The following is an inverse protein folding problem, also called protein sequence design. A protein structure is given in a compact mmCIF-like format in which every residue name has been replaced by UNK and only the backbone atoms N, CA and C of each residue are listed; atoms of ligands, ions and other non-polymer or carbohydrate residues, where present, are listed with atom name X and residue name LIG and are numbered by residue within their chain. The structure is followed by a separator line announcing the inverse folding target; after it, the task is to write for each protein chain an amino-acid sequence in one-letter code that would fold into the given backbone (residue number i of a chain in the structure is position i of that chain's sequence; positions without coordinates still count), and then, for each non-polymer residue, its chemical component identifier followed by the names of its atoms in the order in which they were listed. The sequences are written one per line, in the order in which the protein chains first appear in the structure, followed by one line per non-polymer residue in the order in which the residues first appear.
data_IF_350520288568
#
_entry.id   IF_350520288568
#
_cell.length_a   1.000
_cell.length_b   1.000
_cell.length_c   1.000
_cell.angle_alpha   90.00
_cell.angle_beta   90.00
_cell.angle_gamma   90.00
#
_symmetry.space_group_name_H-M   'P 1'
#
loop_
_entity.id
_entity.type
_entity.pdbx_description
1 polymer ?
#
# COMPACT_ATOMS: atom_id res chain seq x y z
N UNK A 1 -69.86 -28.00 -58.70
CA UNK A 1 -69.58 -29.35 -58.34
C UNK A 1 -69.02 -28.83 -57.10
N UNK A 2 -69.52 -29.22 -56.07
CA UNK A 2 -68.75 -29.21 -54.32
C UNK A 2 -67.63 -29.07 -54.67
N UNK A 3 -66.77 -28.49 -53.47
CA UNK A 3 -66.00 -29.40 -52.37
C UNK A 3 -65.94 -28.47 -51.08
N UNK A 4 -65.89 -28.81 -50.51
CA UNK A 4 -65.65 -28.44 -48.68
C UNK A 4 -64.20 -28.77 -48.27
N UNK A 5 -63.75 -27.25 -47.56
CA UNK A 5 -62.43 -27.55 -46.84
C UNK A 5 -62.14 -27.31 -45.91
N UNK A 6 -62.54 -27.31 -44.40
CA UNK A 6 -61.72 -27.70 -43.38
C UNK A 6 -61.63 -26.05 -42.43
N UNK A 7 -62.34 -26.40 -41.40
CA UNK A 7 -62.18 -25.64 -40.31
C UNK A 7 -60.95 -25.17 -39.67
N UNK A 8 -60.29 -24.26 -39.32
CA UNK A 8 -59.18 -24.18 -37.67
C UNK A 8 -59.60 -23.43 -36.48
N UNK A 9 -59.82 -23.62 -35.57
CA UNK A 9 -59.52 -23.67 -34.34
C UNK A 9 -59.50 -21.71 -34.03
N UNK A 10 -59.62 -21.26 -32.99
CA UNK A 10 -58.81 -20.31 -32.98
C UNK A 10 -57.76 -20.72 -31.28
N UNK A 11 -56.26 -20.85 -31.54
CA UNK A 11 -55.43 -21.41 -30.56
C UNK A 11 -55.39 -19.98 -29.69
N UNK A 12 -55.91 -20.40 -28.56
CA UNK A 12 -55.84 -19.32 -27.48
C UNK A 12 -54.33 -19.28 -27.10
N UNK A 13 -53.60 -17.94 -26.72
CA UNK A 13 -52.77 -16.78 -26.81
C UNK A 13 -51.90 -17.27 -25.42
N UNK A 14 -50.98 -17.89 -25.63
CA UNK A 14 -50.67 -18.50 -24.08
C UNK A 14 -49.58 -17.25 -23.59
N UNK A 15 -49.41 -16.23 -24.01
CA UNK A 15 -49.35 -14.84 -23.55
C UNK A 15 -49.62 -14.13 -22.48
N UNK A 16 -50.88 -13.65 -22.22
CA UNK A 16 -51.65 -12.91 -21.67
C UNK A 16 -52.14 -13.74 -19.94
N UNK A 17 -52.09 -15.11 -20.18
CA UNK A 17 -52.13 -15.76 -18.71
C UNK A 17 -50.71 -15.48 -17.96
N UNK A 18 -49.48 -15.69 -18.54
CA UNK A 18 -48.26 -15.36 -17.87
C UNK A 18 -47.85 -14.30 -17.29
N UNK A 19 -48.64 -12.97 -17.56
CA UNK A 19 -47.95 -11.32 -17.29
C UNK A 19 -49.03 -11.32 -15.99
N UNK A 20 -50.08 -11.55 -16.03
CA UNK A 20 -51.33 -11.58 -15.19
C UNK A 20 -50.78 -12.29 -13.41
N UNK A 21 -49.96 -13.11 -13.52
CA UNK A 21 -49.18 -14.19 -12.39
C UNK A 21 -47.75 -13.65 -11.72
N UNK A 22 -47.45 -12.70 -12.77
CA UNK A 22 -45.77 -12.33 -12.30
C UNK A 22 -46.07 -11.09 -11.43
N UNK A 23 -47.14 -10.85 -11.86
CA UNK A 23 -47.56 -8.81 -11.12
C UNK A 23 -48.30 -9.30 -9.92
N UNK A 24 -48.79 -10.54 -9.35
CA UNK A 24 -49.27 -10.74 -8.10
C UNK A 24 -48.61 -11.59 -7.18
N UNK A 25 -47.49 -12.56 -7.94
CA UNK A 25 -46.23 -12.50 -6.92
C UNK A 25 -45.30 -11.80 -6.33
N UNK A 26 -44.78 -10.58 -7.13
CA UNK A 26 -43.86 -9.56 -6.91
C UNK A 26 -44.60 -8.43 -5.87
N UNK A 27 -45.96 -8.06 -5.91
CA UNK A 27 -46.61 -7.57 -4.85
C UNK A 27 -46.79 -8.10 -3.54
N UNK A 28 -46.88 -9.60 -3.40
CA UNK A 28 -46.78 -10.47 -2.07
C UNK A 28 -45.20 -10.50 -1.47
N UNK A 29 -44.35 -10.87 -2.62
CA UNK A 29 -42.87 -10.60 -2.06
C UNK A 29 -42.45 -9.14 -1.47
N UNK A 30 -42.81 -8.49 -1.71
CA UNK A 30 -42.18 -6.98 -1.78
C UNK A 30 -42.72 -6.36 -0.35
N UNK A 31 -44.06 -7.30 0.23
CA UNK A 31 -44.81 -6.85 1.82
C UNK A 31 -44.34 -7.56 2.60
N UNK A 32 -43.35 -8.72 2.41
CA UNK A 32 -42.55 -9.82 3.17
C UNK A 32 -41.48 -9.27 3.26
N UNK A 33 -41.11 -8.33 2.65
CA UNK A 33 -39.44 -7.97 2.74
C UNK A 33 -39.35 -6.44 3.13
N UNK A 34 -40.61 -6.13 3.60
CA UNK A 34 -41.20 -4.60 4.28
C UNK A 34 -41.37 -4.83 5.57
N UNK A 35 -42.08 -6.25 6.31
CA UNK A 35 -42.45 -6.07 7.50
C UNK A 35 -40.98 -7.41 8.03
N UNK A 36 -40.10 -7.76 7.35
CA UNK A 36 -38.87 -9.01 8.36
C UNK A 36 -37.76 -7.69 8.13
N UNK A 37 -37.91 -6.50 7.50
CA UNK A 37 -36.69 -5.30 8.24
C UNK A 37 -37.30 -4.62 9.44
N UNK A 38 -38.30 -4.32 10.13
CA UNK A 38 -38.69 -3.76 11.13
C UNK A 38 -38.68 -4.92 12.08
N UNK A 39 -38.78 -5.93 12.22
CA UNK A 39 -38.05 -6.57 12.98
C UNK A 39 -36.46 -6.88 13.57
N UNK A 40 -35.46 -6.89 12.68
CA UNK A 40 -34.47 -7.20 12.49
C UNK A 40 -33.78 -5.85 13.11
N UNK A 41 -33.87 -4.57 13.14
CA UNK A 41 -33.12 -3.47 13.79
C UNK A 41 -33.55 -3.71 15.19
N UNK A 42 -34.21 -4.33 15.56
CA UNK A 42 -35.02 -4.08 17.43
C UNK A 42 -34.08 -4.86 17.86
N UNK A 43 -33.60 -6.46 17.69
CA UNK A 43 -32.80 -7.34 17.86
C UNK A 43 -31.17 -7.16 17.98
N UNK A 44 -31.06 -6.42 16.64
CA UNK A 44 -29.63 -5.95 16.13
C UNK A 44 -29.34 -4.65 17.53
N UNK A 45 -29.91 -3.92 17.62
CA UNK A 45 -29.27 -2.75 18.51
C UNK A 45 -29.03 -2.75 20.15
N UNK A 46 -29.96 -4.24 20.74
CA UNK A 46 -29.67 -4.85 22.19
C UNK A 46 -28.51 -5.35 22.08
N UNK A 47 -28.14 -6.24 21.06
CA UNK A 47 -26.80 -6.82 20.82
C UNK A 47 -25.52 -6.16 21.27
N UNK A 48 -25.59 -4.79 20.38
CA UNK A 48 -24.72 -3.96 20.00
C UNK A 48 -24.05 -3.41 21.30
N UNK A 49 -25.17 -2.75 22.12
CA UNK A 49 -25.54 -1.57 23.49
C UNK A 49 -24.48 -3.16 24.65
N UNK A 50 -25.05 -4.09 24.69
CA UNK A 50 -23.95 -4.84 25.34
C UNK A 50 -22.89 -5.27 25.44
N UNK A 51 -22.25 -5.32 24.20
CA UNK A 51 -21.00 -5.47 24.24
C UNK A 51 -20.12 -4.55 24.26
N UNK A 52 -20.90 -3.17 24.42
CA UNK A 52 -20.00 -1.71 24.83
C UNK A 52 -19.87 -1.65 26.57
N UNK A 53 -20.55 -2.33 26.64
CA UNK A 53 -20.21 -2.80 28.30
C UNK A 53 -18.99 -3.55 29.08
N UNK A 54 -18.19 -4.48 28.79
CA UNK A 54 -17.17 -4.59 28.56
C UNK A 54 -16.34 -4.80 28.12
N UNK A 55 -15.53 -3.64 27.88
CA UNK A 55 -13.89 -3.26 27.43
C UNK A 55 -13.71 -3.67 28.65
N UNK A 56 -12.86 -4.25 29.50
CA UNK A 56 -11.73 -3.92 30.06
C UNK A 56 -10.79 -2.76 29.84
N UNK A 57 -10.78 -1.87 31.25
CA UNK A 57 -10.04 -0.51 30.66
C UNK A 57 -8.52 -0.92 31.04
N UNK A 58 -8.01 -1.06 30.19
CA UNK A 58 -6.76 -1.12 29.41
C UNK A 58 -5.56 -0.12 29.94
N UNK A 59 -5.99 -0.14 31.17
CA UNK A 59 -4.76 1.33 32.02
C UNK A 59 -3.53 0.99 30.98
N UNK A 60 -3.53 2.23 30.13
CA UNK A 60 -1.79 2.44 29.89
C UNK A 60 -1.17 2.41 31.70
N UNK A 61 -0.04 1.50 31.16
CA UNK A 61 0.77 1.34 32.22
C UNK A 61 1.99 1.68 31.58
N UNK A 62 2.03 3.32 32.27
CA UNK A 62 3.13 4.08 31.43
C UNK A 62 3.90 3.71 33.19
N UNK A 63 5.31 2.96 32.82
CA UNK A 63 6.50 1.96 33.57
C UNK A 63 7.17 2.18 32.60
N UNK A 64 8.36 2.53 32.77
CA UNK A 64 9.76 2.37 32.18
C UNK A 64 10.52 2.60 30.50
N UNK A 65 10.78 3.93 30.46
CA UNK A 65 12.12 4.23 29.53
C UNK A 65 12.95 3.34 29.65
N UNK A 66 13.31 2.00 28.88
CA UNK A 66 15.20 1.55 29.29
C UNK A 66 15.58 1.93 27.94
N UNK A 67 16.07 2.62 27.90
CA UNK A 67 16.92 3.44 26.47
C UNK A 67 17.88 1.50 26.25
N UNK A 68 17.31 1.02 24.94
CA UNK A 68 18.39 -0.20 24.64
C UNK A 68 19.29 0.83 23.19
N UNK A 69 20.44 0.72 23.62
CA UNK A 69 21.76 1.45 22.64
C UNK A 69 21.66 0.80 21.13
N UNK A 70 22.36 1.79 20.78
CA UNK A 70 22.87 1.58 19.18
C UNK A 70 22.89 0.62 18.55
N UNK A 71 22.52 0.08 17.25
CA UNK A 71 22.97 -0.96 16.21
C UNK A 71 23.45 -1.98 16.33
N UNK A 72 23.76 -2.57 17.58
CA UNK A 72 24.81 -4.12 18.05
C UNK A 72 23.42 -4.92 18.83
N UNK A 73 22.23 -4.48 18.58
CA UNK A 73 21.42 -5.15 19.43
C UNK A 73 20.54 -6.36 19.07
N UNK A 74 20.73 -7.22 18.22
CA UNK A 74 20.63 -7.89 17.23
C UNK A 74 21.86 -9.08 17.66
N UNK A 75 22.21 -9.92 19.15
CA UNK A 75 23.34 -10.66 19.45
C UNK A 75 22.99 -12.06 18.58
N UNK A 76 24.13 -12.66 18.48
CA UNK A 76 23.42 -13.87 17.52
C UNK A 76 23.80 -15.04 18.41
N UNK A 77 23.35 -16.07 18.55
CA UNK A 77 24.28 -17.38 19.37
C UNK A 77 24.25 -17.95 18.19
N UNK A 78 25.75 -18.92 18.45
CA UNK A 78 26.75 -19.91 17.39
C UNK A 78 26.94 -19.24 16.41
N UNK A 79 27.93 -20.47 15.50
CA UNK A 79 28.63 -20.61 14.27
C UNK A 79 27.96 -19.62 12.76
N UNK A 80 26.11 -19.93 13.05
CA UNK A 80 25.46 -19.52 11.90
C UNK A 80 24.98 -20.62 11.07
N UNK A 81 24.37 -20.25 10.41
CA UNK A 81 24.07 -21.36 9.67
C UNK A 81 24.31 -21.05 8.16
N UNK A 82 24.94 -21.76 7.32
CA UNK A 82 25.64 -21.19 5.63
C UNK A 82 24.51 -21.62 4.92
N UNK A 83 24.00 -20.93 4.21
CA UNK A 83 23.47 -21.26 2.69
C UNK A 83 24.42 -21.30 1.85
N UNK A 84 24.30 -22.64 0.96
CA UNK A 84 25.59 -22.59 -0.47
C UNK A 84 25.08 -21.60 -1.61
N UNK A 85 25.93 -20.51 -2.00
CA UNK A 85 26.01 -19.35 -2.59
C UNK A 85 25.64 -18.07 -2.34
N UNK A 86 24.86 -18.04 -1.01
CA UNK A 86 24.97 -16.80 -0.21
C UNK A 86 26.46 -16.64 0.61
N UNK A 87 26.39 -15.08 0.80
CA UNK A 87 27.59 -14.38 1.00
C UNK A 87 27.43 -13.65 2.60
N UNK A 88 25.95 -14.29 3.05
CA UNK A 88 25.46 -14.37 4.39
C UNK A 88 25.38 -15.40 5.31
N UNK A 89 24.96 -15.66 6.59
CA UNK A 89 24.62 -16.38 7.55
C UNK A 89 23.24 -16.19 8.02
N UNK A 90 22.96 -17.46 8.96
CA UNK A 90 21.31 -17.04 9.60
C UNK A 90 21.71 -17.69 10.17
N UNK A 91 21.10 -17.12 11.46
CA UNK A 91 21.48 -16.75 13.16
C UNK A 91 20.34 -17.01 13.59
N UNK A 92 20.02 -17.67 15.10
CA UNK A 92 18.93 -17.79 15.76
C UNK A 92 19.33 -17.20 17.01
N UNK A 93 18.45 -15.74 16.74
CA UNK A 93 18.74 -14.62 18.26
C UNK A 93 18.73 -15.66 19.60
N UNK A 94 19.38 -15.00 20.35
CA UNK A 94 19.16 -15.53 21.88
C UNK A 94 17.17 -15.62 22.24
N UNK A 95 16.82 -16.14 22.56
CA UNK A 95 15.63 -16.36 22.79
C UNK A 95 15.40 -15.09 23.92
N UNK A 96 14.49 -14.28 23.81
CA UNK A 96 13.78 -13.86 25.30
C UNK A 96 13.45 -14.82 26.23
N UNK A 97 13.46 -15.69 27.09
CA UNK A 97 13.15 -16.89 27.82
C UNK A 97 11.96 -16.12 28.49
N UNK A 98 10.97 -15.91 27.85
CA UNK A 98 9.86 -15.51 27.59
C UNK A 98 8.61 -16.68 26.65
N UNK A 99 9.15 -17.94 26.61
CA UNK A 99 9.01 -18.80 26.00
C UNK A 99 7.77 -19.29 26.78
N UNK A 100 6.91 -19.02 27.14
CA UNK A 100 5.84 -19.58 27.91
C UNK A 100 4.52 -18.61 27.36
N UNK A 101 4.97 -17.51 26.32
CA UNK A 101 3.32 -16.77 26.21
C UNK A 101 3.59 -16.62 24.86
N UNK A 102 4.78 -17.22 24.23
CA UNK A 102 4.25 -17.33 22.73
C UNK A 102 4.25 -18.97 21.85
N UNK A 103 4.12 -19.71 23.12
CA UNK A 103 3.72 -21.05 22.40
C UNK A 103 4.79 -21.89 21.17
N UNK A 104 6.13 -20.99 21.47
CA UNK A 104 7.01 -21.61 20.10
C UNK A 104 7.66 -22.72 21.03
N UNK A 105 7.73 -23.95 20.62
CA UNK A 105 8.68 -25.04 21.07
C UNK A 105 9.99 -25.26 20.70
N UNK A 106 11.19 -25.56 21.39
CA UNK A 106 12.01 -25.60 20.46
C UNK A 106 12.57 -26.75 19.45
N UNK A 107 11.34 -27.36 19.23
CA UNK A 107 11.37 -27.75 17.57
C UNK A 107 10.68 -27.29 16.82
N UNK A 108 9.85 -25.99 17.09
CA UNK A 108 9.64 -24.89 16.17
C UNK A 108 10.74 -24.24 15.60
N UNK A 109 11.29 -23.54 16.68
CA UNK A 109 12.59 -22.71 16.37
C UNK A 109 13.51 -23.53 15.40
N UNK A 110 13.68 -24.78 15.62
CA UNK A 110 14.87 -25.88 14.61
C UNK A 110 14.66 -25.79 13.13
N UNK A 111 12.30 -25.92 13.34
CA UNK A 111 11.91 -26.10 12.49
C UNK A 111 11.63 -24.73 11.16
N UNK A 112 12.04 -23.42 12.13
CA UNK A 112 11.80 -22.02 11.59
C UNK A 112 13.50 -22.43 11.02
N UNK A 113 14.45 -22.60 11.56
CA UNK A 113 15.59 -22.09 11.03
C UNK A 113 15.89 -23.12 9.81
N UNK A 114 15.20 -24.43 9.95
CA UNK A 114 15.55 -25.30 8.48
C UNK A 114 14.77 -24.82 7.87
N UNK A 115 13.84 -24.32 7.29
CA UNK A 115 12.44 -23.72 6.83
C UNK A 115 13.25 -22.42 5.97
N UNK A 116 13.43 -21.42 7.08
CA UNK A 116 14.26 -20.28 6.61
C UNK A 116 15.34 -20.99 5.63
N UNK A 117 16.46 -21.71 5.73
CA UNK A 117 17.42 -21.79 4.95
C UNK A 117 16.86 -22.60 3.78
N UNK A 118 16.12 -23.39 3.88
CA UNK A 118 15.48 -24.74 2.50
C UNK A 118 14.83 -23.46 1.31
N UNK A 119 14.45 -22.31 2.38
CA UNK A 119 13.70 -21.48 1.30
C UNK A 119 14.74 -20.19 0.64
N UNK A 120 15.67 -19.53 1.47
CA UNK A 120 17.20 -19.19 1.03
C UNK A 120 17.64 -19.91 -0.03
N UNK A 121 17.55 -21.34 0.07
CA UNK A 121 18.12 -22.34 -1.18
C UNK A 121 17.28 -22.07 -2.27
N UNK A 122 16.19 -22.35 -2.15
CA UNK A 122 15.20 -22.35 -3.35
C UNK A 122 15.27 -20.61 -3.93
N UNK A 123 15.57 -19.51 -3.38
CA UNK A 123 16.07 -18.38 -3.92
C UNK A 123 17.36 -18.36 -4.71
N UNK A 124 18.95 -19.13 -4.00
CA UNK A 124 19.63 -18.91 -4.83
C UNK A 124 20.01 -19.68 -6.06
N UNK A 125 18.42 -20.88 -5.82
CA UNK A 125 18.75 -21.59 -7.37
C UNK A 125 17.55 -21.10 -8.41
N UNK A 126 17.07 -20.49 -7.93
CA UNK A 126 15.71 -19.46 -9.10
C UNK A 126 16.47 -18.45 -8.69
N UNK A 127 17.64 -17.76 -8.17
CA UNK A 127 18.21 -16.27 -8.55
C UNK A 127 17.61 -15.56 -9.53
N UNK A 128 16.88 -16.10 -11.31
CA UNK A 128 16.85 -15.07 -12.39
C UNK A 128 15.18 -14.95 -12.17
N UNK A 129 14.78 -15.54 -11.38
CA UNK A 129 13.56 -15.48 -11.09
C UNK A 129 13.34 -14.64 -9.93
N UNK A 130 14.01 -14.00 -9.12
CA UNK A 130 14.49 -13.33 -8.11
C UNK A 130 15.07 -12.06 -7.89
N UNK A 131 15.11 -10.97 -9.29
CA UNK A 131 15.81 -9.65 -9.67
C UNK A 131 16.62 -8.82 -8.06
N UNK A 132 15.66 -8.71 -6.95
CA UNK A 132 15.94 -8.28 -6.19
C UNK A 132 16.97 -9.07 -5.33
N UNK A 133 16.53 -10.28 -5.22
CA UNK A 133 17.20 -10.88 -4.06
C UNK A 133 19.25 -11.11 -4.48
N UNK A 134 19.01 -11.47 -6.12
CA UNK A 134 20.23 -11.67 -7.15
C UNK A 134 20.72 -10.14 -7.16
N UNK A 135 20.12 -9.26 -7.23
CA UNK A 135 21.12 -7.61 -6.89
C UNK A 135 21.60 -7.43 -5.30
N UNK A 136 20.53 -8.16 -4.12
CA UNK A 136 21.02 -7.64 -2.85
C UNK A 136 22.74 -9.00 -2.24
N UNK A 137 22.59 -9.86 -3.43
CA UNK A 137 23.27 -10.80 -3.51
C UNK A 137 24.80 -10.43 -4.06
N UNK A 138 24.57 -9.72 -5.10
CA UNK A 138 25.62 -9.22 -5.89
C UNK A 138 26.38 -7.82 -5.39
N UNK A 139 25.64 -7.15 -4.45
CA UNK A 139 25.88 -6.07 -3.61
C UNK A 139 26.30 -6.30 -2.34
N UNK A 140 26.24 -7.69 -1.82
CA UNK A 140 26.93 -8.22 -0.45
C UNK A 140 25.72 -7.37 0.43
N UNK A 141 24.55 -7.34 0.13
CA UNK A 141 23.81 -6.28 1.25
C UNK A 141 23.07 -6.93 1.91
N UNK A 142 22.84 -7.85 2.62
CA UNK A 142 22.61 -8.84 3.34
C UNK A 142 24.03 -9.02 4.66
N UNK A 143 24.15 -8.48 5.41
CA UNK A 143 25.05 -9.04 6.54
C UNK A 143 24.86 -10.25 7.20
N UNK A 144 23.65 -10.30 7.62
CA UNK A 144 23.14 -12.02 8.51
C UNK A 144 21.78 -11.53 8.27
N UNK A 145 20.90 -12.82 8.05
CA UNK A 145 19.72 -12.75 8.74
C UNK A 145 19.65 -13.69 9.99
N UNK A 146 18.56 -13.22 11.06
CA UNK A 146 18.37 -13.15 12.88
C UNK A 146 16.61 -13.73 12.59
N UNK A 147 16.61 -15.05 13.28
CA UNK A 147 15.29 -15.58 13.21
C UNK A 147 15.60 -15.50 14.31
N UNK A 148 14.16 -14.20 15.23
CA UNK A 148 13.65 -14.21 16.83
C UNK A 148 12.70 -15.29 16.90
N UNK A 149 11.87 -15.27 18.45
CA UNK A 149 11.13 -15.63 18.68
C UNK A 149 9.82 -14.44 18.15
N UNK A 150 9.93 -13.37 18.20
CA UNK A 150 9.02 -12.67 17.67
C UNK A 150 10.06 -11.36 17.40
N UNK A 151 9.78 -10.36 16.44
CA UNK A 151 10.23 -9.18 15.71
C UNK A 151 9.64 -8.60 16.36
N UNK A 152 10.08 -7.59 17.08
CA UNK A 152 9.31 -6.20 17.60
C UNK A 152 10.27 -4.77 16.86
N UNK A 153 9.83 -3.87 16.28
CA UNK A 153 10.31 -2.72 16.15
C UNK A 153 10.20 -1.93 18.06
N UNK A 154 11.13 -0.79 17.83
CA UNK A 154 11.25 0.34 19.02
C UNK A 154 9.85 0.79 19.53
N UNK A 155 8.69 0.68 18.65
CA UNK A 155 7.48 1.01 19.44
C UNK A 155 6.67 -0.16 19.91
N UNK A 156 7.04 -1.11 19.95
CA UNK A 156 6.83 -2.63 20.56
C UNK A 156 5.51 -3.13 19.03
N UNK A 157 5.19 -3.01 18.30
CA UNK A 157 4.70 -4.07 17.02
C UNK A 157 5.58 -4.43 16.73
N UNK A 158 4.62 -5.99 16.48
CA UNK A 158 5.11 -7.21 15.85
C UNK A 158 5.17 -7.15 14.41
N UNK A 159 6.60 -7.83 13.79
CA UNK A 159 5.96 -7.84 12.34
C UNK A 159 7.40 -9.40 11.63
N UNK A 160 6.56 -10.14 10.66
CA UNK A 160 6.83 -11.44 10.08
C UNK A 160 8.26 -11.17 10.15
N UNK A 161 8.49 -9.93 9.06
CA UNK A 161 10.11 -9.68 8.62
C UNK A 161 10.30 -8.15 8.89
N UNK A 162 11.63 -7.87 9.10
CA UNK A 162 11.89 -6.15 9.17
C UNK A 162 13.18 -6.70 9.00
N UNK A 163 13.87 -5.11 8.26
CA UNK A 163 15.54 -5.02 7.71
C UNK A 163 15.42 -3.39 8.41
N UNK A 164 16.77 -4.17 9.20
CA UNK A 164 17.66 -3.07 10.29
C UNK A 164 18.67 -2.60 9.10
N UNK A 165 19.30 -1.42 9.56
CA UNK A 165 20.35 -0.79 8.97
C UNK A 165 21.36 -1.51 9.91
N UNK A 166 22.52 -2.02 9.70
CA UNK A 166 24.34 -2.31 10.47
C UNK A 166 24.83 -0.28 10.76
N UNK A 167 25.93 -0.18 11.64
CA UNK A 167 27.15 0.18 11.68
C UNK A 167 27.68 0.50 9.99
N UNK A 168 27.90 -0.55 9.15
CA UNK A 168 28.72 -0.52 8.56
C UNK A 168 27.80 -0.02 7.15
N UNK A 169 28.02 1.28 6.38
CA UNK A 169 27.17 1.11 5.26
C UNK A 169 27.13 0.50 3.91
N UNK A 170 25.90 0.28 3.78
CA UNK A 170 25.41 -0.86 2.51
C UNK A 170 25.08 -2.15 3.04
N UNK A 171 25.45 -2.48 4.24
CA UNK A 171 24.69 -3.65 5.05
C UNK A 171 23.74 -3.71 5.79
N UNK A 172 22.70 -4.66 5.80
CA UNK A 172 21.70 -4.98 6.70
C UNK A 172 21.42 -6.19 7.33
N UNK A 173 20.26 -6.09 8.16
CA UNK A 173 20.16 -7.20 8.65
C UNK A 173 18.71 -7.81 8.18
N UNK A 174 18.31 -8.98 8.30
CA UNK A 174 17.23 -9.37 7.90
C UNK A 174 16.32 -10.06 9.30
N UNK A 175 15.76 -9.56 10.32
CA UNK A 175 15.26 -9.98 11.19
C UNK A 175 13.65 -10.83 10.70
N UNK A 176 13.39 -12.03 11.30
CA UNK A 176 12.49 -12.84 11.05
C UNK A 176 11.79 -13.52 12.19
N UNK A 177 10.64 -13.58 12.18
CA UNK A 177 9.50 -13.33 13.32
C UNK A 177 9.33 -15.39 13.60
N UNK A 178 9.79 -16.15 14.21
CA UNK A 178 9.33 -17.86 14.04
C UNK A 178 7.94 -17.63 14.48
N UNK A 179 7.17 -17.01 15.41
CA UNK A 179 5.94 -17.46 15.44
C UNK A 179 4.94 -16.97 14.56
N UNK A 180 5.23 -15.51 14.16
CA UNK A 180 4.58 -15.37 12.90
C UNK A 180 4.86 -16.51 11.26
N UNK A 181 5.93 -17.30 11.18
CA UNK A 181 6.23 -18.44 10.40
C UNK A 181 5.30 -19.40 10.92
N UNK A 182 5.26 -19.63 12.12
CA UNK A 182 3.75 -20.80 12.86
C UNK A 182 2.77 -20.36 12.43
N UNK A 183 2.23 -18.86 13.06
CA UNK A 183 0.92 -18.98 12.81
C UNK A 183 0.53 -18.72 11.63
N UNK A 184 1.06 -18.73 10.60
CA UNK A 184 0.84 -18.37 8.97
C UNK A 184 0.93 -19.83 8.27
N UNK A 185 1.46 -20.59 8.94
CA UNK A 185 1.67 -22.00 7.97
C UNK A 185 2.92 -21.63 7.54
N UNK A 186 4.04 -21.65 7.43
CA UNK A 186 4.99 -21.49 6.47
C UNK A 186 6.25 -22.74 7.18
N UNK A 187 6.40 -23.08 8.55
CA UNK A 187 7.23 -23.99 9.26
C UNK A 187 7.00 -25.26 8.40
N UNK A 188 7.90 -25.78 7.84
CA UNK A 188 8.14 -26.96 7.10
C UNK A 188 8.04 -27.16 5.60
N UNK A 189 7.84 -25.67 5.11
CA UNK A 189 7.14 -25.52 3.72
C UNK A 189 8.12 -24.03 3.41
N UNK A 190 9.22 -24.20 2.43
CA UNK A 190 10.04 -23.46 2.04
C UNK A 190 10.03 -23.14 0.61
N UNK A 191 9.16 -23.86 0.28
CA UNK A 191 8.96 -23.01 -1.48
C UNK A 191 7.82 -22.31 -1.47
N UNK A 192 6.72 -22.26 -0.28
CA UNK A 192 5.77 -21.30 0.17
C UNK A 192 6.14 -19.85 0.54
N UNK A 193 7.38 -20.51 1.39
CA UNK A 193 8.12 -19.00 2.23
C UNK A 193 8.95 -18.24 1.28
N UNK A 194 9.67 -18.91 -0.09
CA UNK A 194 10.47 -18.62 -0.99
C UNK A 194 10.09 -17.11 -1.50
N UNK A 195 8.91 -16.81 -1.80
CA UNK A 195 8.18 -15.80 -2.99
C UNK A 195 7.75 -14.68 -1.70
N UNK A 196 7.73 -15.10 -0.42
CA UNK A 196 7.05 -14.12 0.33
C UNK A 196 8.57 -13.51 1.22
N UNK A 197 9.78 -13.93 1.47
CA UNK A 197 10.73 -13.86 1.63
C UNK A 197 11.80 -12.83 0.43
N UNK A 198 11.38 -13.32 -0.73
CA UNK A 198 11.88 -12.48 -1.96
C UNK A 198 11.01 -11.25 -2.37
N UNK A 199 10.10 -10.97 -1.96
CA UNK A 199 9.37 -9.61 -1.82
C UNK A 199 10.54 -8.86 -0.32
N UNK A 200 10.79 -9.52 0.30
CA UNK A 200 11.09 -8.34 2.02
C UNK A 200 13.10 -7.74 1.07
N UNK A 201 13.19 -8.72 -0.21
CA UNK A 201 14.53 -7.95 -0.51
C UNK A 201 14.06 -6.60 -1.48
N UNK A 202 13.34 -5.75 -1.70
CA UNK A 202 12.83 -4.76 -1.88
C UNK A 202 13.65 -3.66 -0.92
N UNK A 203 13.29 -4.25 0.38
CA UNK A 203 13.67 -3.41 1.55
C UNK A 203 15.29 -3.29 1.54
N UNK A 204 15.95 -5.00 1.83
CA UNK A 204 17.48 -5.16 2.04
C UNK A 204 18.13 -4.23 0.75
N UNK A 205 17.62 -4.35 -0.43
CA UNK A 205 18.16 -3.07 -1.36
C UNK A 205 17.89 -2.01 -1.10
N UNK A 206 16.97 -1.56 -0.90
CA UNK A 206 16.68 -0.26 -0.15
C UNK A 206 17.45 0.57 0.60
N UNK A 207 17.67 -0.40 1.89
CA UNK A 207 18.66 0.01 3.22
C UNK A 207 19.33 0.08 2.83
N UNK A 208 19.82 -1.08 2.08
CA UNK A 208 21.50 -1.31 1.61
C UNK A 208 21.72 0.25 0.85
N UNK A 209 21.45 0.48 -0.28
CA UNK A 209 21.64 1.75 -0.97
C UNK A 209 21.80 2.94 -0.07
N UNK A 210 22.75 2.89 -0.24
CA UNK A 210 23.76 4.69 0.48
C UNK A 210 24.23 5.57 -0.34
N UNK A 211 23.44 4.99 -1.62
CA UNK A 211 23.81 6.29 -2.36
C UNK A 211 23.40 7.75 -1.87
N UNK A 212 23.79 8.63 -2.29
CA UNK A 212 23.59 10.09 -1.61
C UNK A 212 21.80 10.40 -2.14
N UNK A 213 21.18 10.04 -1.54
CA UNK A 213 19.59 10.40 -1.37
C UNK A 213 19.36 12.02 -2.00
N UNK A 214 18.74 12.30 -3.57
CA UNK A 214 18.37 13.73 -4.05
C UNK A 214 17.81 14.17 -2.80
N UNK A 215 18.15 15.44 -2.60
CA UNK A 215 16.90 16.34 -1.41
C UNK A 215 16.53 16.79 -2.66
N UNK A 216 15.02 16.42 -2.11
CA UNK A 216 13.92 17.43 -2.62
C UNK A 216 14.14 18.40 -2.21
N UNK A 217 13.59 19.54 -2.85
CA UNK A 217 13.60 20.91 -2.79
C UNK A 217 11.87 21.71 -2.05
N UNK A 218 12.52 22.05 -0.82
CA UNK A 218 11.06 22.55 -0.63
C UNK A 218 11.19 23.85 -0.97
N UNK A 219 10.38 24.28 -1.79
CA UNK A 219 9.93 25.50 -2.39
C UNK A 219 8.63 25.39 -1.51
N UNK A 220 8.57 27.20 -1.24
CA UNK A 220 8.02 27.95 -0.29
C UNK A 220 6.57 28.07 -0.87
N UNK A 221 5.70 27.25 0.45
CA UNK A 221 4.18 26.64 0.36
C UNK A 221 3.38 28.02 1.72
N UNK A 222 2.51 28.52 0.78
CA UNK A 222 1.19 29.14 1.76
C UNK A 222 0.38 28.63 2.60
N UNK A 223 1.07 28.09 3.84
CA UNK A 223 0.74 27.56 4.38
C UNK A 223 -0.65 27.58 5.37
N UNK A 224 -0.63 29.43 5.72
CA UNK A 224 -1.61 29.57 6.52
C UNK A 224 -3.28 29.89 5.85
N UNK A 225 -2.36 30.69 4.24
CA UNK A 225 -3.74 30.63 3.49
C UNK A 225 -4.29 29.47 1.79
N UNK A 226 -3.85 28.03 2.62
CA UNK A 226 -4.21 27.19 2.26
C UNK A 226 -5.61 27.11 2.16
N UNK A 227 -6.52 26.93 1.03
CA UNK A 227 -7.54 26.37 0.88
C UNK A 227 -7.99 25.14 1.58
N UNK A 228 -7.66 24.72 2.19
CA UNK A 228 -8.13 23.54 2.83
C UNK A 228 -9.50 23.25 3.79
N UNK A 229 -10.22 21.67 3.23
CA UNK A 229 -11.65 21.98 4.11
C UNK A 229 -11.62 20.48 4.97
N UNK A 230 -12.66 20.36 5.38
CA UNK A 230 -12.98 19.37 6.53
C UNK A 230 -13.40 18.52 5.64
N UNK A 231 -13.49 16.88 6.17
CA UNK A 231 -13.65 16.16 5.29
C UNK A 231 -15.71 16.73 5.12
N UNK A 232 -16.56 16.72 6.04
CA UNK A 232 -17.58 17.32 6.04
C UNK A 232 -17.64 18.58 5.11
N UNK A 233 -16.72 19.12 5.19
CA UNK A 233 -17.07 20.39 3.92
C UNK A 233 -17.15 19.85 2.66
N UNK A 234 -16.32 19.12 2.45
CA UNK A 234 -15.67 18.34 1.26
C UNK A 234 -16.83 17.64 0.78
N UNK A 235 -17.80 16.81 1.34
CA UNK A 235 -19.14 16.38 0.94
C UNK A 235 -20.24 17.18 1.08
N UNK A 236 -20.18 18.11 1.20
CA UNK A 236 -21.06 18.66 0.44
C UNK A 236 -21.31 19.55 -0.64
N UNK A 237 -19.61 19.34 -1.32
CA UNK A 237 -19.27 20.28 -2.43
C UNK A 237 -19.97 19.19 -3.60
N UNK A 238 -20.50 19.70 -4.56
CA UNK A 238 -20.50 19.47 -5.94
C UNK A 238 -18.66 19.25 -6.73
N UNK A 239 -18.85 18.11 -7.77
CA UNK A 239 -17.55 17.92 -8.41
C UNK A 239 -16.86 19.00 -8.81
N UNK A 240 -17.79 19.66 -9.33
CA UNK A 240 -16.88 21.34 -10.33
C UNK A 240 -16.56 22.02 -9.31
N UNK A 241 -17.16 22.16 -7.96
CA UNK A 241 -16.62 23.01 -6.58
C UNK A 241 -15.33 22.05 -5.93
N UNK A 242 -15.35 20.96 -6.17
CA UNK A 242 -14.10 20.38 -5.70
C UNK A 242 -12.87 20.53 -6.64
N UNK A 243 -12.88 20.26 -8.16
CA UNK A 243 -11.94 21.02 -8.75
C UNK A 243 -11.62 22.13 -8.89
N UNK A 244 -12.63 23.31 -8.39
CA UNK A 244 -11.87 24.95 -8.23
C UNK A 244 -11.31 24.55 -6.87
N UNK A 245 -11.83 23.87 -5.81
CA UNK A 245 -10.71 24.00 -5.14
C UNK A 245 -10.00 23.10 -5.09
N UNK A 246 -9.18 22.21 -5.37
CA UNK A 246 -8.06 21.25 -6.04
C UNK A 246 -7.23 22.73 -6.60
N UNK A 247 -7.69 23.09 -7.59
CA UNK A 247 -7.08 24.18 -8.84
C UNK A 247 -6.31 25.17 -7.91
N UNK A 248 -7.23 25.52 -6.82
CA UNK A 248 -6.52 26.40 -5.68
C UNK A 248 -5.48 26.13 -5.24
N UNK A 249 -5.15 24.84 -4.37
CA UNK A 249 -4.56 24.27 -3.73
C UNK A 249 -3.55 23.77 -4.58
N UNK A 250 -3.68 23.37 -6.16
CA UNK A 250 -2.42 23.07 -6.96
C UNK A 250 -1.62 24.72 -7.18
N UNK A 251 -2.24 25.93 -7.00
CA UNK A 251 -1.92 27.44 -7.17
C UNK A 251 -0.83 27.41 -6.03
N UNK A 252 -1.02 26.91 -4.49
CA UNK A 252 -0.68 27.82 -2.93
C UNK A 252 -0.33 26.53 -2.52
N UNK A 253 -0.45 24.96 -2.66
CA UNK A 253 0.05 24.27 -1.21
C UNK A 253 0.32 23.02 -2.50
N UNK A 254 -0.41 21.44 -3.19
CA UNK A 254 -0.22 21.06 -3.71
C UNK A 254 0.60 21.21 -4.82
N UNK A 255 1.45 20.34 -5.17
CA UNK A 255 2.52 20.50 -5.89
C UNK A 255 3.05 19.14 -6.74
N UNK A 256 2.87 19.37 -8.04
CA UNK A 256 3.43 18.57 -9.27
C UNK A 256 4.89 18.61 -8.81
N UNK A 257 5.97 17.61 -8.62
CA UNK A 257 7.26 17.92 -8.89
C UNK A 257 8.04 16.84 -9.46
N UNK A 258 9.42 17.47 -10.44
CA UNK A 258 10.60 16.21 -10.30
C UNK A 258 11.85 16.94 -9.95
N UNK A 259 11.71 16.94 -8.40
CA UNK A 259 12.89 17.74 -7.99
C UNK A 259 14.16 16.52 -8.08
N UNK A 260 14.29 15.65 -8.60
CA UNK A 260 15.22 14.31 -9.28
C UNK A 260 16.05 14.59 -10.52
N UNK A 261 15.09 15.73 -11.57
CA UNK A 261 15.00 15.78 -12.58
C UNK A 261 14.93 14.24 -13.35
N UNK A 262 14.13 13.50 -12.74
CA UNK A 262 14.37 11.70 -13.28
C UNK A 262 13.62 11.98 -14.55
N UNK A 263 12.81 13.10 -15.11
CA UNK A 263 12.51 13.07 -16.52
C UNK A 263 12.91 13.87 -17.53
N UNK A 264 14.08 14.56 -16.90
CA UNK A 264 14.54 15.56 -17.64
C UNK A 264 15.76 14.77 -19.04
N UNK A 265 15.09 15.34 -20.01
CA UNK A 265 15.86 14.47 -21.65
C UNK A 265 15.57 13.18 -21.58
N UNK A 266 14.63 12.64 -20.86
CA UNK A 266 13.93 11.08 -21.11
C UNK A 266 12.82 11.09 -21.76
N UNK A 267 12.76 10.19 -22.83
CA UNK A 267 11.92 10.01 -23.40
C UNK A 267 10.45 9.61 -22.88
N UNK A 268 9.40 10.09 -23.13
CA UNK A 268 8.15 9.57 -23.29
C UNK A 268 7.36 8.37 -23.74
N UNK A 269 6.43 7.87 -22.94
CA UNK A 269 5.41 7.12 -23.78
C UNK A 269 4.24 7.18 -24.12
N UNK A 270 3.76 6.99 -25.33
CA UNK A 270 2.43 7.12 -25.68
C UNK A 270 1.23 6.58 -25.11
N UNK A 271 -0.41 6.93 -25.18
CA UNK A 271 -1.06 6.42 -24.37
C UNK A 271 -1.46 5.06 -24.95
N UNK A 272 -1.31 4.32 -23.93
CA UNK A 272 -2.10 2.94 -24.50
C UNK A 272 -0.80 2.10 -24.51
N UNK A 273 0.41 2.73 -24.87
CA UNK A 273 2.03 1.95 -25.72
C UNK A 273 3.02 1.86 -24.82
N UNK A 274 4.20 1.03 -24.87
CA UNK A 274 5.11 0.92 -24.61
C UNK A 274 6.43 1.27 -25.59
N UNK A 275 5.63 2.12 -26.46
CA UNK A 275 6.15 2.99 -27.40
C UNK A 275 7.09 3.89 -26.60
N UNK A 276 8.24 4.37 -26.84
CA UNK A 276 9.18 5.64 -26.65
C UNK A 276 9.32 6.37 -27.44
N UNK A 277 9.08 8.11 -27.00
CA UNK A 277 9.10 9.09 -28.45
C UNK A 277 9.97 9.65 -27.67
N UNK A 278 11.17 10.06 -28.13
CA UNK A 278 12.19 11.09 -27.80
C UNK A 278 11.55 12.41 -27.88
N UNK A 279 11.98 13.17 -26.66
CA UNK A 279 11.58 14.36 -26.29
C UNK A 279 12.19 15.49 -27.12
N UNK A 280 10.72 16.30 -27.96
CA UNK A 280 11.23 17.62 -28.81
C UNK A 280 11.82 18.46 -28.24
N UNK A 281 12.11 18.56 -26.40
CA UNK A 281 12.66 20.04 -25.94
C UNK A 281 13.14 18.83 -24.32
N UNK A 282 13.90 19.70 -23.69
CA UNK A 282 14.30 18.87 -22.26
C UNK A 282 13.40 18.49 -21.61
N UNK A 283 12.36 19.84 -21.05
CA UNK A 283 11.28 19.45 -20.45
C UNK A 283 9.86 19.17 -21.19
N UNK A 284 10.00 18.92 -22.36
CA UNK A 284 8.88 18.38 -22.88
C UNK A 284 7.98 17.13 -21.99
N UNK A 285 8.77 16.05 -21.27
CA UNK A 285 8.23 14.73 -20.68
C UNK A 285 7.61 15.40 -19.41
N UNK A 286 8.36 16.42 -18.72
CA UNK A 286 8.18 16.72 -17.45
C UNK A 286 6.59 17.08 -17.17
N UNK A 287 6.34 18.47 -18.09
CA UNK A 287 5.52 18.41 -18.61
C UNK A 287 4.06 18.17 -19.34
N UNK A 288 4.37 17.53 -19.86
CA UNK A 288 3.50 16.38 -20.26
C UNK A 288 2.81 15.11 -19.29
N UNK A 289 4.18 14.58 -18.69
CA UNK A 289 3.49 13.88 -17.36
C UNK A 289 2.96 14.53 -16.47
N UNK A 290 3.24 15.81 -16.09
CA UNK A 290 2.56 16.45 -14.97
C UNK A 290 1.23 17.12 -15.53
N UNK A 291 0.65 17.86 -16.60
CA UNK A 291 -0.24 17.70 -17.44
C UNK A 291 -1.70 16.60 -17.13
N UNK A 292 -0.69 15.24 -17.33
CA UNK A 292 -1.68 13.96 -17.12
C UNK A 292 -2.15 13.68 -16.04
N UNK A 293 -1.00 14.14 -15.28
CA UNK A 293 -1.10 13.77 -13.87
C UNK A 293 -1.87 14.78 -13.22
N UNK A 294 -2.15 15.98 -13.51
CA UNK A 294 -3.22 16.97 -12.85
C UNK A 294 -4.40 16.80 -13.26
N UNK A 295 -4.99 16.25 -14.73
CA UNK A 295 -5.83 15.80 -15.32
C UNK A 295 -6.53 14.62 -14.31
N UNK A 296 -6.11 14.01 -14.26
CA UNK A 296 -6.04 12.71 -13.69
C UNK A 296 -6.42 13.01 -11.48
N UNK A 297 -5.45 13.69 -11.34
CA UNK A 297 -6.15 14.45 -10.02
C UNK A 297 -7.59 15.41 -10.17
N UNK A 298 -7.92 16.06 -11.39
CA UNK A 298 -8.66 16.44 -11.42
C UNK A 298 -10.01 15.31 -11.47
N UNK A 299 -9.99 14.43 -11.83
CA UNK A 299 -11.02 13.29 -12.58
C UNK A 299 -11.37 12.86 -10.87
N UNK A 300 -10.18 12.43 -10.21
CA UNK A 300 -10.51 11.87 -8.92
C UNK A 300 -11.51 13.03 -7.68
N UNK A 301 -11.34 13.95 -8.18
CA UNK A 301 -12.38 14.73 -6.99
C UNK A 301 -13.45 15.44 -7.87
N UNK A 302 -13.51 14.86 -9.04
CA UNK A 302 -14.79 15.33 -9.95
C UNK A 302 -15.93 14.34 -9.94
N UNK A 303 -15.44 13.36 -10.42
CA UNK A 303 -16.38 11.97 -11.15
C UNK A 303 -16.46 11.52 -9.45
N UNK A 304 -17.89 11.36 -9.63
CA UNK A 304 -18.80 10.49 -8.80
C UNK A 304 -18.18 9.07 -8.53
N UNK A 305 -17.92 8.14 -9.14
CA UNK A 305 -17.15 6.90 -9.04
C UNK A 305 -16.18 7.23 -8.08
N UNK A 306 -15.47 8.26 -7.37
CA UNK A 306 -14.38 8.42 -6.72
C UNK A 306 -15.09 8.74 -5.45
N UNK A 307 -15.97 9.45 -5.33
CA UNK A 307 -15.87 9.75 -4.29
C UNK A 307 -17.02 8.54 -3.58
N UNK A 308 -17.74 7.08 -4.33
CA UNK A 308 -18.17 5.91 -4.00
C UNK A 308 -17.34 5.19 -3.56
N UNK A 309 -15.94 4.54 -4.11
CA UNK A 309 -15.24 4.05 -4.37
C UNK A 309 -13.72 4.58 -3.56
N UNK A 310 -13.36 5.37 -3.61
CA UNK A 310 -12.71 6.01 -3.64
C UNK A 310 -12.68 7.30 -2.36
N UNK A 311 -13.52 7.48 -1.09
CA UNK A 311 -13.68 8.45 -0.81
C UNK A 311 -12.64 9.40 -0.03
N UNK A 312 -11.63 8.27 0.20
CA UNK A 312 -10.58 8.81 0.94
C UNK A 312 -9.63 9.48 0.25
N UNK A 313 -8.94 9.39 -0.85
CA UNK A 313 -9.01 9.99 -2.31
C UNK A 313 -8.96 10.90 -2.48
N UNK A 314 -10.19 11.32 -2.89
CA UNK A 314 -11.11 12.53 -2.92
C UNK A 314 -10.48 13.79 -1.31
N UNK A 315 -11.22 13.52 -0.43
CA UNK A 315 -10.75 13.69 0.66
C UNK A 315 -9.25 13.92 1.13
N UNK A 316 -8.28 13.33 1.35
CA UNK A 316 -7.27 13.14 1.28
C UNK A 316 -6.23 14.42 0.37
N UNK A 317 -6.94 14.79 -0.51
CA UNK A 317 -6.70 15.33 -2.07
C UNK A 317 -6.87 17.14 -1.63
N UNK A 318 -7.94 16.79 -0.96
CA UNK A 318 -8.73 18.64 -0.56
C UNK A 318 -8.68 19.54 1.17
N UNK A 319 -8.56 18.29 1.48
CA UNK A 319 -8.08 18.54 3.53
C UNK A 319 -6.64 18.77 3.49
N UNK A 320 -5.87 18.80 2.53
CA UNK A 320 -4.31 18.82 2.50
C UNK A 320 -3.31 17.82 2.85
N UNK A 321 -4.26 16.79 3.13
CA UNK A 321 -3.49 15.85 3.66
C UNK A 321 -2.08 15.44 2.41
N UNK A 322 -2.74 15.05 1.31
CA UNK A 322 -1.89 15.23 0.24
C UNK A 322 -1.09 16.67 -0.42
N UNK A 323 0.05 16.87 -0.75
CA UNK A 323 0.54 18.15 -0.65
C UNK A 323 1.55 18.04 -1.75
N UNK A 324 2.42 16.79 -2.43
CA UNK A 324 2.91 16.65 -3.32
C UNK A 324 2.72 14.89 -3.94
N UNK A 325 2.72 15.43 -5.38
CA UNK A 325 2.63 14.31 -6.28
C UNK A 325 4.28 14.61 -7.55
N UNK A 326 5.05 13.39 -6.62
CA UNK A 326 6.42 13.73 -7.07
C UNK A 326 7.04 12.07 -8.31
N UNK A 327 7.62 12.87 -9.35
CA UNK A 327 7.80 11.91 -10.25
C UNK A 327 9.57 11.07 -10.16
N UNK A 328 9.69 9.83 -9.97
CA UNK A 328 10.69 9.29 -10.39
C UNK A 328 11.41 8.50 -10.99
N UNK A 329 12.40 8.59 -10.93
CA UNK A 329 12.78 7.23 -12.15
C UNK A 329 13.54 6.14 -10.94
N UNK A 330 13.42 5.24 -10.58
CA UNK A 330 14.14 4.31 -9.75
C UNK A 330 13.78 3.19 -10.05
N UNK A 331 14.35 2.80 -10.90
CA UNK A 331 15.01 1.21 -11.76
C UNK A 331 15.68 0.46 -10.25
N UNK A 332 15.77 0.69 -9.71
CA UNK A 332 15.54 -0.04 -8.30
C UNK A 332 14.49 -0.32 -7.18
N UNK A 333 13.11 0.42 -7.46
CA UNK A 333 12.14 0.11 -6.68
C UNK A 333 11.33 -0.63 -7.46
N UNK A 334 10.63 -1.70 -7.08
CA UNK A 334 9.25 -3.00 -7.89
C UNK A 334 8.11 -2.42 -7.40
N UNK A 335 7.92 -1.24 -7.11
CA UNK A 335 6.44 -0.78 -7.11
C UNK A 335 6.66 0.86 -8.43
N UNK A 336 5.05 0.61 -9.10
CA UNK A 336 4.93 1.49 -9.76
C UNK A 336 4.48 2.92 -9.76
N UNK A 337 3.85 3.26 -8.26
CA UNK A 337 3.21 4.04 -7.11
C UNK A 337 3.56 3.82 -6.24
N UNK A 338 4.00 4.99 -4.98
CA UNK A 338 3.79 4.78 -3.66
C UNK A 338 3.71 6.25 -2.85
N UNK A 339 2.85 5.93 -1.82
CA UNK A 339 2.21 6.92 -0.75
C UNK A 339 3.62 6.81 0.01
N UNK A 340 4.25 8.28 0.17
CA UNK A 340 4.66 8.50 1.87
C UNK A 340 4.24 9.91 2.46
N UNK A 341 4.31 9.26 3.62
CA UNK A 341 3.51 9.96 4.58
C UNK A 341 4.55 10.58 5.71
N UNK A 342 4.78 11.71 5.86
CA UNK A 342 5.88 11.59 6.99
C UNK A 342 5.46 11.31 8.13
N UNK A 343 6.52 11.60 9.06
CA UNK A 343 6.44 11.21 10.80
C UNK A 343 5.65 11.96 11.12
N UNK A 344 5.16 12.23 12.15
CA UNK A 344 4.29 12.87 13.07
C UNK A 344 4.42 14.13 13.30
N UNK A 345 5.88 14.34 13.80
CA UNK A 345 7.06 15.63 14.75
C UNK A 345 7.21 16.46 12.99
N UNK A 346 6.64 16.09 12.06
CA UNK A 346 6.86 16.85 10.70
C UNK A 346 5.49 16.66 10.34
N UNK A 347 4.54 17.06 11.07
CA UNK A 347 3.26 17.43 10.90
C UNK A 347 3.41 19.18 11.02
N UNK A 348 1.85 19.42 9.94
CA UNK A 348 2.60 21.01 9.60
C UNK A 348 0.97 21.53 10.06
N UNK A 349 0.81 22.79 10.77
CA UNK A 349 -0.21 23.90 10.44
C UNK A 349 -0.69 24.38 9.41
N UNK A 350 -2.28 24.44 9.01
CA UNK A 350 -2.29 24.64 7.37
C UNK A 350 -3.88 25.22 7.50
N UNK A 351 -3.97 26.29 6.94
CA UNK A 351 -5.28 26.70 6.64
C UNK A 351 -5.90 27.73 7.76
N UNK A 352 -6.75 27.84 7.58
CA UNK A 352 -7.51 29.59 7.94
C UNK A 352 -7.87 28.84 9.27
N UNK A 353 -8.07 27.51 9.72
CA UNK A 353 -8.49 26.89 11.00
C UNK A 353 -7.32 26.24 11.51
N UNK A 354 -6.12 27.04 11.21
CA UNK A 354 -4.88 26.02 11.75
C UNK A 354 -5.12 24.41 12.38
N UNK A 355 -5.66 23.69 11.01
CA UNK A 355 -5.85 22.57 11.33
C UNK A 355 -4.27 22.01 10.93
N UNK A 356 -3.94 20.83 11.88
CA UNK A 356 -3.13 20.05 12.23
C UNK A 356 -3.13 19.07 10.98
N UNK A 357 -1.66 18.75 10.03
CA UNK A 357 -2.16 17.45 9.20
C UNK A 357 -0.71 17.18 8.52
N UNK A 358 -0.45 15.67 8.70
CA UNK A 358 0.40 15.39 8.56
C UNK A 358 0.59 14.57 7.27
N UNK A 359 1.59 15.46 6.35
CA UNK A 359 1.69 15.45 4.74
C UNK A 359 2.01 14.05 4.03
N UNK A 360 1.54 14.04 3.04
CA UNK A 360 1.98 12.85 2.58
C UNK A 360 2.37 13.33 0.81
N UNK A 361 3.63 12.56 0.36
CA UNK A 361 3.80 12.75 -0.95
C UNK A 361 3.54 11.48 -2.05
N UNK A 362 2.67 11.33 -2.86
CA UNK A 362 2.39 10.24 -4.19
C UNK A 362 3.79 10.20 -5.02
N UNK A 363 4.65 9.39 -5.06
CA UNK A 363 5.38 9.12 -5.69
C UNK A 363 5.10 7.91 -6.97
N UNK A 364 5.59 8.73 -8.14
CA UNK A 364 4.54 8.01 -9.54
C UNK A 364 6.05 7.51 -10.38
N UNK A 365 6.34 6.42 -10.23
CA UNK A 365 7.67 5.62 -11.17
C UNK A 365 7.17 5.82 -12.60
N UNK A 366 6.99 6.57 -13.45
CA UNK A 366 6.65 6.88 -14.70
C UNK A 366 6.93 5.50 -15.78
N UNK A 367 8.45 5.20 -15.27
CA UNK A 367 8.44 3.96 -16.33
C UNK A 367 8.36 2.54 -15.92
N UNK A 368 7.60 2.48 -14.63
CA UNK A 368 7.63 1.37 -14.13
C UNK A 368 6.55 0.67 -14.53
N UNK A 369 6.48 -0.62 -14.69
CA UNK A 369 4.69 -1.69 -14.68
C UNK A 369 4.64 -1.87 -13.40
N UNK A 370 3.27 -1.70 -13.06
CA UNK A 370 2.40 -2.43 -11.60
C UNK A 370 2.73 -3.97 -12.25
N UNK A 371 3.28 -4.94 -10.83
CA UNK A 371 3.11 -6.59 -10.96
C UNK A 371 1.82 -6.61 -10.93
N UNK A 372 1.76 -8.24 -11.03
CA UNK A 372 0.48 -8.77 -11.42
C UNK A 372 -0.17 -8.78 -9.97
N UNK A 373 0.45 -8.53 -9.02
CA UNK A 373 -0.56 -8.95 -7.67
C UNK A 373 -0.64 -7.11 -7.25
N UNK A 374 -0.18 -6.63 -7.32
CA UNK A 374 -0.35 -5.12 -7.37
C UNK A 374 -2.02 -4.58 -7.49
N UNK A 375 -2.60 -3.87 -6.35
CA UNK A 375 -4.33 -3.87 -6.29
C UNK A 375 -4.63 -2.72 -7.73
N UNK A 376 -3.83 -2.17 -8.08
CA UNK A 376 -3.78 -1.29 -9.42
C UNK A 376 -3.72 -2.18 -10.75
N UNK A 377 -2.85 -3.47 -10.70
CA UNK A 377 -2.50 -3.92 -12.14
C UNK A 377 -4.09 -3.83 -12.73
N UNK A 378 -4.84 -4.38 -12.57
CA UNK A 378 -6.17 -4.19 -13.45
C UNK A 378 -6.60 -3.27 -14.13
N UNK A 379 -6.02 -2.12 -13.92
CA UNK A 379 -6.13 -0.75 -14.41
C UNK A 379 -5.14 -0.18 -15.42
N UNK A 380 -3.89 -0.93 -15.32
CA UNK A 380 -2.89 -0.88 -15.99
C UNK A 380 -2.61 -1.56 -16.90
N UNK A 381 -3.16 -3.55 -16.53
CA UNK A 381 -2.84 -4.06 -17.47
C UNK A 381 -1.34 -4.60 -18.02
N UNK A 382 -0.72 -3.96 -17.21
CA UNK A 382 0.85 -4.25 -17.70
C UNK A 382 1.58 -3.29 -17.86
N UNK A 383 0.72 -2.28 -18.60
CA UNK A 383 1.49 -0.97 -18.98
C UNK A 383 1.83 -0.20 -17.84
N UNK A 384 3.52 0.91 -18.57
CA UNK A 384 3.66 1.38 -17.46
C UNK A 384 3.21 2.54 -17.38
N UNK A 385 3.51 3.26 -15.92
CA UNK A 385 2.61 4.68 -15.75
C UNK A 385 2.63 5.58 -16.46
N UNK A 386 3.72 5.93 -16.89
CA UNK A 386 3.43 6.98 -18.22
C UNK A 386 3.11 6.37 -19.44
N UNK A 387 2.42 5.14 -19.89
CA UNK A 387 1.75 4.94 -21.09
C UNK A 387 0.06 4.85 -20.83
N UNK A 388 0.25 5.17 -19.20
CA UNK A 388 -1.65 5.39 -18.95
C UNK A 388 -2.22 6.58 -19.45
N UNK A 389 -3.44 6.30 -19.69
CA UNK A 389 -4.45 7.58 -20.08
C UNK A 389 -4.78 8.69 -18.45
N UNK A 390 -5.11 9.34 -18.82
CA UNK A 390 -5.92 10.41 -17.41
C UNK A 390 -6.43 9.61 -16.36
N UNK A 391 -7.55 8.66 -16.84
CA UNK A 391 -8.52 8.43 -16.55
C UNK A 391 -7.94 6.67 -15.28
N UNK A 392 -6.95 5.95 -16.46
CA UNK A 392 -6.02 4.89 -15.57
C UNK A 392 -5.71 5.21 -14.16
N UNK A 393 -4.58 6.53 -14.85
CA UNK A 393 -3.62 7.05 -14.29
C UNK A 393 -4.48 7.91 -12.36
N UNK A 394 -5.99 8.10 -12.60
CA UNK A 394 -6.53 8.42 -11.78
C UNK A 394 -7.01 7.15 -10.87
N UNK A 395 -7.34 5.87 -11.03
CA UNK A 395 -7.58 5.04 -10.86
C UNK A 395 -6.72 4.77 -10.18
N UNK A 396 -5.37 4.55 -10.56
CA UNK A 396 -4.16 4.15 -9.79
C UNK A 396 -3.66 5.08 -9.03
N UNK A 397 -3.75 6.13 -8.83
CA UNK A 397 -3.30 7.18 -7.74
C UNK A 397 -4.45 7.74 -6.80
N UNK A 398 -6.09 7.03 -6.74
CA UNK A 398 -6.54 7.04 -6.19
C UNK A 398 -6.81 6.17 -5.13
N UNK A 399 -6.45 4.84 -6.10
CA UNK A 399 -6.46 3.34 -5.16
C UNK A 399 -5.17 3.55 -3.98
N UNK A 400 -4.18 3.96 -4.39
CA UNK A 400 -3.10 3.64 -3.99
C UNK A 400 -3.09 4.79 -2.70
N UNK A 401 -3.99 6.00 -2.96
CA UNK A 401 -3.89 6.94 -1.88
C UNK A 401 -4.92 6.41 -0.55
N UNK A 402 -6.52 5.78 -1.44
CA UNK A 402 -7.11 4.77 -0.30
C UNK A 402 -6.76 4.07 0.72
N UNK A 403 -5.64 3.26 -0.24
CA UNK A 403 -4.66 1.76 0.67
C UNK A 403 -4.07 2.31 1.51
N UNK A 404 -2.49 3.68 1.00
CA UNK A 404 -1.72 3.73 2.04
C UNK A 404 -1.68 5.09 2.95
N UNK A 405 -2.71 6.15 2.43
CA UNK A 405 -2.66 7.16 3.19
C UNK A 405 -3.30 7.05 4.81
N UNK A 406 -2.70 6.19 5.57
CA UNK A 406 -3.36 6.22 6.80
C UNK A 406 -2.90 6.89 8.00
N UNK A 407 -4.16 7.32 8.79
CA UNK A 407 -3.22 8.24 9.96
C UNK A 407 -2.17 6.58 10.19
N UNK A 408 -0.60 7.15 10.22
CA UNK A 408 -0.16 5.96 10.78
C UNK A 408 -0.03 6.15 12.19
N UNK A 409 -0.52 4.93 13.02
CA UNK A 409 -0.52 4.44 13.46
C UNK A 409 0.65 2.81 13.13
N UNK A 410 1.58 3.55 13.61
CA UNK A 410 2.54 1.95 13.15
C UNK A 410 3.46 2.14 12.03
N UNK A 411 4.38 2.96 11.89
CA UNK A 411 5.70 3.09 11.25
C UNK A 411 6.99 1.66 11.38
N UNK A 412 6.66 0.83 10.82
CA UNK A 412 7.71 -0.24 11.17
C UNK A 412 8.63 0.32 10.63
N UNK A 413 8.75 0.72 9.24
CA UNK A 413 9.79 0.70 8.40
C UNK A 413 10.08 1.97 8.55
N UNK A 414 9.45 2.66 8.68
CA UNK A 414 9.54 4.69 8.31
C UNK A 414 9.95 5.27 9.82
N UNK A 415 9.56 4.80 11.25
CA UNK A 415 10.49 5.27 12.46
C UNK A 415 12.04 4.52 12.57
N UNK A 416 11.96 3.55 12.00
CA UNK A 416 13.45 2.68 12.49
C UNK A 416 14.11 4.05 11.32
N UNK A 417 14.16 4.21 10.02
CA UNK A 417 15.06 4.75 9.15
C UNK A 417 15.10 6.40 9.71
N UNK A 418 14.49 6.97 10.63
CA UNK A 418 14.76 8.45 10.73
C UNK A 418 15.61 8.04 12.31
N UNK A 419 16.11 7.14 12.64
CA UNK A 419 16.66 6.68 13.78
C UNK A 419 18.06 5.64 13.74
N UNK A 420 18.31 5.34 12.91
CA UNK A 420 19.31 4.24 12.53
C UNK A 420 19.82 5.37 11.07
N UNK A 421 19.02 6.39 10.86
CA UNK A 421 19.59 7.30 9.78
C UNK A 421 21.47 7.76 10.66
N UNK A 422 22.45 7.29 9.68
CA UNK A 422 23.82 8.47 10.60
C UNK A 422 23.95 9.36 10.53
N UNK A 423 23.71 10.21 11.41
CA UNK A 423 23.64 11.63 12.12
C UNK A 423 24.99 12.09 10.91
#
# INVERSE_FOLDING_TARGET
MKTIGLQSEPVLDCRQVSVLHITTLLLRAGLIILVSRGASWAIGAGAVACALLFVPAVHANHQGHVSHPDGEAHITVGAGYSIPGASFQIFMGPGNDAAEETGLTQADRSAAVETVREAFAVLVQHRTDYPRFDESLKKEALARVVIETTVVNDEGRAFPFLVARTTQPGRVILLISASSLKENGYLHHPNTLAPVLAREFQWVASKADTAPKPKMVAGERALKSAPIRTDQDIAALSGEERVRLLQQLLGSYLRTVDDQRSLDGQSYYEVGSTVLVAPTHPDSTTKLYEIRVREALQRIVREPFFWERTPKAVRSLLNGKVWTVAFVNIDQRDWATRTRVLPEEKAVIVGARDQRVQPAAILVNTYRTAAPDDPFYPDTQGLPMGALSAEQLARVIALEIQHNIQEKSMAGHVAQDALTAPK
#
